data_IF_694685038358
#
_entry.id   IF_694685038358
#
_cell.length_a   1.000
_cell.length_b   1.000
_cell.length_c   1.000
_cell.angle_alpha   90.00
_cell.angle_beta   90.00
_cell.angle_gamma   90.00
#
_symmetry.space_group_name_H-M   'P 1'
#
loop_
_entity.id
_entity.type
_entity.pdbx_description
1 polymer ?
#
# COMPACT_ATOMS: atom_id res chain seq x y z
N UNK A 1 4.85 7.15 -3.57
CA UNK A 1 4.89 8.13 -2.24
C UNK A 1 5.06 6.72 -1.08
N UNK A 2 5.61 7.09 0.23
CA UNK A 2 6.18 5.73 0.83
C UNK A 2 4.78 6.10 2.00
N UNK A 3 4.52 5.01 2.50
CA UNK A 3 3.48 4.57 3.17
C UNK A 3 3.75 3.21 4.09
N UNK A 4 3.24 3.64 5.03
CA UNK A 4 2.80 2.12 6.00
C UNK A 4 1.14 2.14 5.87
N UNK A 5 0.64 0.40 5.08
CA UNK A 5 -0.60 0.25 5.23
C UNK A 5 -1.21 -1.11 6.52
N UNK A 6 -2.24 -0.07 7.70
CA UNK A 6 -2.45 -0.76 8.75
C UNK A 6 -3.46 -1.21 8.82
N UNK A 7 -3.75 -2.47 8.82
CA UNK A 7 -5.09 -3.16 8.95
C UNK A 7 -6.16 -3.08 10.14
N UNK A 8 -7.22 -3.42 10.20
CA UNK A 8 -7.86 -3.25 11.37
C UNK A 8 -7.80 -3.66 12.81
N UNK A 9 -6.89 -4.86 12.85
CA UNK A 9 -6.21 -5.01 13.96
C UNK A 9 -5.20 -3.96 14.39
N UNK A 10 -4.89 -2.79 13.74
CA UNK A 10 -3.85 -2.01 13.96
C UNK A 10 -2.00 -2.64 13.79
N UNK A 11 -2.18 -3.30 12.58
CA UNK A 11 -1.05 -3.98 12.22
C UNK A 11 -0.76 -3.38 10.96
N UNK A 12 0.49 -3.73 10.72
CA UNK A 12 1.04 -3.12 9.42
C UNK A 12 1.41 -4.44 8.27
N UNK A 13 0.95 -4.47 7.09
CA UNK A 13 1.78 -4.86 5.86
C UNK A 13 3.16 -5.12 5.65
N UNK A 14 3.84 -5.78 6.33
CA UNK A 14 5.08 -6.64 6.47
C UNK A 14 5.79 -6.87 4.83
N UNK A 15 6.93 -6.80 4.33
CA UNK A 15 7.83 -7.75 3.25
C UNK A 15 8.35 -8.04 4.31
N UNK A 16 8.86 -9.16 4.24
CA UNK A 16 9.92 -9.76 4.93
C UNK A 16 11.18 -9.98 4.14
N UNK A 17 12.48 -10.00 4.52
CA UNK A 17 13.16 -9.78 4.02
C UNK A 17 14.09 -11.67 3.17
N UNK A 18 13.48 -12.41 3.58
CA UNK A 18 13.97 -13.88 3.64
C UNK A 18 12.87 -14.53 2.87
N UNK A 19 12.24 -14.99 1.96
CA UNK A 19 11.32 -15.29 1.12
C UNK A 19 10.37 -15.50 1.37
N UNK A 20 10.61 -14.02 0.84
CA UNK A 20 9.44 -12.80 -0.49
C UNK A 20 8.30 -13.20 0.38
N UNK A 21 7.85 -13.69 1.86
CA UNK A 21 6.96 -13.64 2.48
C UNK A 21 6.11 -11.99 2.99
N UNK A 22 5.08 -12.37 2.92
CA UNK A 22 4.37 -10.80 3.34
C UNK A 22 3.43 -11.21 4.42
N UNK A 23 3.38 -10.60 5.39
CA UNK A 23 2.34 -10.39 6.63
C UNK A 23 1.57 -8.90 7.30
N UNK A 24 0.34 -9.33 8.16
CA UNK A 24 0.43 -7.86 8.67
C UNK A 24 0.58 -8.47 10.42
N UNK A 25 1.82 -8.70 10.59
CA UNK A 25 2.37 -8.68 12.59
C UNK A 25 3.09 -7.58 12.58
N UNK A 26 2.89 -6.73 12.11
CA UNK A 26 4.11 -5.43 12.51
C UNK A 26 3.01 -4.41 13.55
N UNK A 27 3.89 -4.07 14.29
CA UNK A 27 3.58 -3.13 15.36
C UNK A 27 3.73 -1.58 15.05
N UNK A 28 4.85 -1.41 14.56
CA UNK A 28 5.39 -0.01 14.11
C UNK A 28 5.83 0.09 12.78
N UNK A 29 5.88 1.04 12.23
CA UNK A 29 6.20 1.47 10.94
C UNK A 29 7.56 1.69 10.85
N UNK A 30 8.44 1.11 10.39
CA UNK A 30 9.74 0.40 10.28
C UNK A 30 9.99 -0.13 9.22
N UNK A 31 11.17 0.02 8.32
CA UNK A 31 11.90 -0.26 6.82
C UNK A 31 11.17 -0.93 6.03
N UNK A 32 10.97 -2.79 6.70
CA UNK A 32 9.74 -3.83 6.47
C UNK A 32 8.37 -3.38 6.26
N UNK A 33 7.81 -2.45 6.73
CA UNK A 33 6.17 -1.86 6.86
C UNK A 33 6.71 -0.46 5.55
N UNK A 34 7.43 -0.10 5.20
CA UNK A 34 7.21 0.95 4.20
C UNK A 34 7.10 0.01 2.61
N UNK A 35 6.06 0.90 2.09
CA UNK A 35 5.38 0.56 0.94
C UNK A 35 5.35 1.55 -0.01
N UNK A 36 5.97 1.54 -1.65
CA UNK A 36 5.69 2.52 -2.16
C UNK A 36 4.69 2.47 -3.25
N UNK A 37 3.77 3.16 -2.81
CA UNK A 37 2.15 3.66 -4.20
C UNK A 37 2.86 4.17 -5.15
N UNK A 38 3.20 3.66 -6.35
CA UNK A 38 3.09 3.67 -7.56
C UNK A 38 1.63 3.67 -8.43
N UNK A 39 1.61 4.86 -8.89
CA UNK A 39 0.43 4.99 -9.74
C UNK A 39 0.50 5.40 -11.31
N UNK A 40 0.06 4.49 -12.37
CA UNK A 40 -0.03 4.07 -13.24
C UNK A 40 -0.90 4.66 -14.07
N UNK A 41 -0.86 6.02 -15.37
CA UNK A 41 -2.26 7.00 -15.69
C UNK A 41 -2.35 6.13 -16.93
N UNK A 42 -1.59 4.98 -17.42
CA UNK A 42 -2.07 4.38 -18.83
C UNK A 42 -3.58 3.58 -18.28
N UNK A 43 -3.19 2.81 -17.27
CA UNK A 43 -3.96 1.37 -16.97
C UNK A 43 -5.05 1.99 -15.59
N UNK A 44 -4.88 3.19 -15.19
CA UNK A 44 -5.69 3.48 -13.95
C UNK A 44 -5.24 2.59 -12.80
N UNK A 45 -3.76 2.07 -12.69
CA UNK A 45 -4.30 0.97 -11.64
C UNK A 45 -2.74 1.85 -10.74
N UNK A 46 -2.50 0.81 -10.01
CA UNK A 46 -1.71 1.14 -8.32
C UNK A 46 -0.90 -0.15 -8.55
N UNK A 47 0.42 -0.19 -8.24
CA UNK A 47 1.43 -0.84 -7.60
C UNK A 47 2.32 -0.86 -6.47
N UNK A 48 2.04 -1.50 -5.48
CA UNK A 48 2.49 -1.45 -4.33
C UNK A 48 4.03 -1.93 -4.45
N UNK A 49 5.21 -1.69 -4.54
CA UNK A 49 6.59 -1.34 -4.28
C UNK A 49 7.23 -2.04 -2.92
N UNK A 50 7.65 -3.21 -2.44
CA UNK A 50 8.07 -3.14 -1.06
C UNK A 50 9.61 -2.54 -1.05
N UNK A 51 9.98 -2.14 0.24
CA UNK A 51 11.46 -1.46 0.84
C UNK A 51 12.78 -2.05 -0.28
N UNK A 52 12.32 -3.37 -0.43
CA UNK A 52 13.47 -3.86 -1.39
C UNK A 52 13.37 -4.07 -2.68
N UNK A 53 12.03 -3.31 -3.54
CA UNK A 53 11.83 -3.13 -4.87
C UNK A 53 11.21 -3.93 -5.22
N UNK A 54 10.69 -5.04 -4.90
CA UNK A 54 9.38 -6.19 -5.68
C UNK A 54 8.41 -5.64 -5.32
N UNK A 55 7.67 -6.16 -6.06
CA UNK A 55 6.04 -5.98 -6.35
C UNK A 55 5.43 -6.54 -5.62
N UNK A 56 4.63 -6.17 -5.32
CA UNK A 56 3.58 -6.76 -4.71
C UNK A 56 2.39 -7.90 -5.63
N UNK A 57 2.14 -9.15 -6.20
CA UNK A 57 1.16 -9.92 -7.02
C UNK A 57 0.23 -10.58 -6.47
N UNK A 58 -0.67 -10.94 -7.28
CA UNK A 58 -1.61 -11.62 -6.88
C UNK A 58 -1.91 -12.52 -7.71
N UNK A 59 -2.00 -14.14 -7.61
CA UNK A 59 -1.91 -15.07 -8.33
C UNK A 59 -3.91 -15.43 -8.31
N UNK A 60 -4.26 -16.37 -9.82
CA UNK A 60 -5.60 -16.54 -9.73
C UNK A 60 -6.36 -17.33 -8.58
N UNK A 61 -5.63 -18.02 -7.50
CA UNK A 61 -5.91 -18.61 -6.16
C UNK A 61 -5.88 -17.67 -5.37
N UNK A 62 -5.41 -16.41 -5.00
CA UNK A 62 -5.63 -15.15 -4.42
C UNK A 62 -4.38 -14.89 -3.23
N UNK A 63 -3.26 -15.97 -3.74
CA UNK A 63 -1.97 -15.90 -2.91
C UNK A 63 -1.64 -14.95 -3.45
N UNK A 64 -1.01 -14.19 -2.49
CA UNK A 64 -0.01 -12.93 -2.52
C UNK A 64 1.12 -13.33 -2.46
N UNK A 65 2.26 -12.64 -3.47
CA UNK A 65 3.56 -12.80 -3.47
C UNK A 65 3.68 -11.36 -3.52
N UNK A 66 5.70 -11.56 -3.08
CA UNK A 66 6.50 -10.34 -2.74
C UNK A 66 7.54 -10.56 -3.57
N UNK A 67 7.87 -11.10 -4.53
CA UNK A 67 8.89 -11.74 -4.94
C UNK A 67 9.59 -11.37 -6.52
N UNK A 68 8.84 -10.66 -7.07
CA UNK A 68 9.57 -10.12 -8.83
C UNK A 68 9.31 -8.63 -8.42
N UNK A 69 10.78 -8.00 -9.48
CA UNK A 69 10.94 -7.01 -9.67
C UNK A 69 10.69 -6.51 -10.36
N UNK A 70 9.82 -7.25 -11.24
CA UNK A 70 8.81 -7.15 -12.84
C UNK A 70 7.49 -6.74 -12.39
N UNK A 71 7.06 -5.69 -13.42
CA UNK A 71 5.25 -5.97 -13.11
C UNK A 71 4.97 -6.39 -14.03
N UNK A 72 3.61 -7.08 -13.62
CA UNK A 72 2.77 -8.18 -14.59
C UNK A 72 1.50 -7.83 -14.67
N UNK A 73 0.60 -8.29 -15.33
CA UNK A 73 -0.64 -8.36 -15.00
C UNK A 73 -1.11 -8.11 -13.33
N UNK A 74 -0.46 -9.54 -12.44
CA UNK A 74 -1.37 -10.11 -11.59
C UNK A 74 -0.62 -8.55 -10.65
N UNK A 75 0.23 -7.94 -10.98
CA UNK A 75 0.70 -6.73 -10.31
C UNK A 75 -0.41 -5.38 -9.98
N UNK A 76 -1.66 -5.39 -10.86
CA UNK A 76 -2.05 -4.58 -11.52
C UNK A 76 -3.42 -4.32 -10.34
N UNK A 77 -3.36 -3.36 -9.36
CA UNK A 77 -4.53 -2.76 -8.56
C UNK A 77 -5.04 -1.78 -8.76
N UNK A 78 -6.37 -1.52 -8.44
CA UNK A 78 -7.39 -0.51 -8.20
C UNK A 78 -7.52 -0.23 -6.75
N UNK A 79 -6.92 1.29 -6.96
CA UNK A 79 -7.19 2.03 -5.50
C UNK A 79 -8.60 2.34 -4.90
N UNK A 80 -9.35 1.80 -4.64
CA UNK A 80 -10.92 2.20 -3.64
C UNK A 80 -10.63 3.00 -2.54
N UNK A 81 -11.29 3.81 -1.75
CA UNK A 81 -11.12 4.43 -0.64
C UNK A 81 -12.57 4.90 -0.36
N UNK A 82 -12.49 4.70 0.89
CA UNK A 82 -14.21 4.81 1.94
C UNK A 82 -14.17 6.49 2.56
N UNK A 83 -15.17 6.56 2.92
CA UNK A 83 -15.79 7.80 3.88
C UNK A 83 -14.23 8.41 4.97
N UNK A 84 -13.97 7.26 5.71
CA UNK A 84 -13.13 7.53 6.66
C UNK A 84 -11.96 7.58 6.25
N UNK A 85 -11.43 7.65 4.72
CA UNK A 85 -10.25 7.62 4.54
C UNK A 85 -9.39 6.46 4.08
N UNK A 86 -10.10 4.90 4.63
CA UNK A 86 -9.13 3.84 4.70
C UNK A 86 -9.27 4.02 2.58
N UNK A 87 -7.98 2.91 2.63
CA UNK A 87 -8.41 2.31 1.16
C UNK A 87 -8.15 1.25 1.26
N UNK A 88 -8.93 0.60 0.36
CA UNK A 88 -8.66 -0.94 -0.39
C UNK A 88 -8.13 -1.62 -1.67
N UNK A 89 -7.59 -2.50 -2.10
CA UNK A 89 -6.89 -2.53 -3.36
C UNK A 89 -7.94 -4.03 -3.94
N UNK A 90 -8.03 -3.81 -4.94
CA UNK A 90 -8.83 -4.60 -5.77
C UNK A 90 -7.78 -5.13 -6.75
N UNK A 91 -7.81 -6.32 -7.54
CA UNK A 91 -7.00 -7.07 -8.17
C UNK A 91 -7.97 -6.60 -9.44
N UNK A 92 -7.20 -6.01 -10.66
CA UNK A 92 -8.04 -5.77 -11.75
C UNK A 92 -7.72 -6.97 -12.68
N UNK A 93 -7.34 -7.88 -12.68
CA UNK A 93 -7.17 -9.29 -13.40
C UNK A 93 -7.93 -10.42 -12.72
N UNK A 94 -8.10 -10.56 -11.28
CA UNK A 94 -9.39 -11.32 -10.83
C UNK A 94 -10.46 -10.41 -9.86
N UNK A 95 -10.82 -9.08 -9.59
CA UNK A 95 -11.63 -8.85 -9.28
C UNK A 95 -11.72 -8.86 -7.88
N UNK A 96 -10.62 -9.56 -6.80
CA UNK A 96 -10.44 -9.63 -6.23
C UNK A 96 -10.40 -8.76 -4.98
N UNK A 97 -10.64 -8.36 -3.61
CA UNK A 97 -9.57 -7.77 -2.94
C UNK A 97 -8.68 -8.53 -1.91
N UNK A 98 -8.04 -7.48 -1.35
CA UNK A 98 -6.52 -7.86 -0.73
C UNK A 98 -6.96 -7.17 0.75
N UNK A 99 -7.12 -8.57 1.68
CA UNK A 99 -6.95 -7.78 2.72
C UNK A 99 -6.34 -9.42 3.62
N UNK A 100 -6.52 -9.40 4.86
CA UNK A 100 -5.91 -10.59 5.81
C UNK A 100 -5.33 -9.81 6.99
N UNK A 101 -4.69 -10.78 7.68
CA UNK A 101 -4.11 -10.49 9.06
C UNK A 101 -3.20 -11.68 9.82
N UNK A 102 -2.41 -11.66 10.48
CA UNK A 102 -0.80 -11.66 10.81
C UNK A 102 -0.56 -12.77 9.30
N UNK A 103 -0.28 -13.97 9.22
CA UNK A 103 0.33 -14.75 8.38
C UNK A 103 -0.77 -14.77 6.89
N UNK A 104 -1.71 -15.03 7.99
CA UNK A 104 -3.24 -14.70 6.81
C UNK A 104 -3.47 -13.75 5.32
N UNK A 105 -2.32 -13.19 4.99
CA UNK A 105 -2.65 -12.75 3.67
C UNK A 105 -3.25 -12.94 2.12
N UNK A 106 -3.86 -12.42 1.64
CA UNK A 106 -5.12 -13.12 0.69
C UNK A 106 -5.69 -12.04 -0.43
N UNK A 107 -6.11 -12.19 -1.17
CA UNK A 107 -6.72 -11.34 -2.53
C UNK A 107 -7.65 -12.44 -2.89
N UNK A 108 -8.59 -12.43 -2.06
CA UNK A 108 -9.76 -13.77 -2.49
C UNK A 108 -11.08 -12.74 -2.05
N UNK A 109 -10.71 -11.63 -1.18
CA UNK A 109 -11.95 -11.36 -0.72
C UNK A 109 -12.96 -10.74 -1.80
N UNK A 110 -14.50 -10.68 -1.30
CA UNK A 110 -15.25 -10.18 -2.78
C UNK A 110 -15.79 -9.01 -2.22
N UNK A 111 -15.57 -8.70 -1.08
CA UNK A 111 -16.07 -7.14 -0.39
C UNK A 111 -14.39 -6.52 -0.19
N UNK A 112 -14.46 -5.29 -0.28
CA UNK A 112 -13.77 -4.09 0.24
C UNK A 112 -12.52 -4.56 1.72
N UNK A 113 -11.53 -5.13 1.59
CA UNK A 113 -10.97 -4.76 3.03
C UNK A 113 -9.95 -3.93 3.15
N UNK A 114 -10.70 -2.92 4.20
CA UNK A 114 -9.79 -1.49 4.52
C UNK A 114 -8.49 -1.68 5.17
N UNK A 115 -7.45 -0.77 4.43
CA UNK A 115 -6.08 -0.55 5.05
C UNK A 115 -6.43 1.51 5.02
N UNK A 116 -5.54 1.69 6.84
CA UNK A 116 -5.56 2.54 7.11
C UNK A 116 -3.61 3.00 6.45
N UNK A 117 -3.87 4.08 5.56
CA UNK A 117 -2.78 4.41 5.17
C UNK A 117 -1.99 5.55 5.89
N UNK A 118 -0.51 5.34 6.00
CA UNK A 118 -0.24 6.25 7.14
C UNK A 118 1.40 6.50 6.41
N UNK A 119 1.71 8.62 5.89
CA UNK A 119 2.65 8.35 5.66
C UNK A 119 4.42 8.26 6.30
N UNK A 120 4.78 7.38 5.52
CA UNK A 120 6.27 7.10 6.33
C UNK A 120 7.61 8.50 6.42
N UNK A 121 6.86 9.44 6.95
CA UNK A 121 7.39 10.82 7.00
C UNK A 121 7.46 11.39 8.35
N UNK A 122 7.94 11.59 9.63
CA UNK A 122 7.38 12.57 10.44
C UNK A 122 6.09 13.40 10.39
N UNK A 123 5.50 13.60 11.77
CA UNK A 123 4.16 14.53 10.99
C UNK A 123 4.23 15.83 11.29
N UNK A 124 5.27 16.17 11.54
CA UNK A 124 5.63 17.22 11.84
C UNK A 124 6.49 17.95 9.95
N UNK A 125 5.62 18.14 9.44
CA UNK A 125 6.07 18.70 8.03
C UNK A 125 5.97 20.34 7.80
N UNK A 126 6.97 20.59 6.13
CA UNK A 126 6.26 22.36 5.57
C UNK A 126 6.01 21.60 4.53
N UNK A 127 4.93 22.27 4.01
CA UNK A 127 3.81 22.19 2.87
C UNK A 127 5.11 22.94 2.10
N UNK A 128 5.01 22.96 0.86
CA UNK A 128 5.47 24.22 -0.36
C UNK A 128 4.78 23.83 -1.46
N UNK A 129 4.43 24.62 -2.19
CA UNK A 129 3.67 24.85 -3.07
C UNK A 129 4.51 24.88 -4.10
N UNK A 130 4.38 23.71 -4.77
CA UNK A 130 5.03 23.53 -5.78
C UNK A 130 5.44 24.97 -7.33
N UNK A 131 4.04 25.28 -7.86
CA UNK A 131 3.93 26.24 -8.17
C UNK A 131 4.43 27.93 -8.02
N UNK A 132 4.07 28.18 -6.92
CA UNK A 132 4.27 29.28 -6.34
C UNK A 132 5.65 29.31 -5.32
N UNK A 133 6.31 28.54 -5.75
CA UNK A 133 7.74 28.31 -5.00
C UNK A 133 7.97 28.71 -3.70
N UNK A 134 6.77 28.83 -2.94
CA UNK A 134 6.24 29.59 -1.28
C UNK A 134 6.18 28.20 -0.38
N UNK A 135 6.10 28.47 0.68
CA UNK A 135 5.73 27.57 1.84
C UNK A 135 4.07 28.01 2.36
N UNK A 136 3.62 27.07 3.27
CA UNK A 136 2.56 27.38 3.77
C UNK A 136 3.04 27.65 5.22
N UNK A 137 2.46 29.06 5.54
CA UNK A 137 2.82 29.15 6.92
C UNK A 137 1.28 29.71 7.80
N UNK A 138 1.41 29.36 8.61
CA UNK A 138 0.06 30.11 9.56
C UNK A 138 0.16 31.53 9.16
N UNK A 139 -1.61 32.41 9.28
CA UNK A 139 -1.08 34.01 8.86
C UNK A 139 -1.06 34.57 10.35
N UNK A 140 -0.13 36.04 10.31
CA UNK A 140 0.25 36.19 11.27
C UNK A 140 -0.96 37.94 11.90
N UNK A 141 -2.21 38.11 11.18
CA UNK A 141 -3.18 38.54 11.29
C UNK A 141 -4.43 37.88 12.16
#
# INVERSE_FOLDING_TARGET
WFVGLRNSKGKYLTSETFGCKINATGTSLKRKQIWTIIYNCQNDCVYLQSSLNHYLSTDKYGRLKCDSNEINDDCHFQLEYNRNGQWAFKSLTYGLYFGGDNDQLHCFSKTPEWWSPHLAVHPQINLKHVLRKRYAKLDDD
#
